data_IF_656557346203
#
_entry.id   IF_656557346203
#
_cell.length_a   1.000
_cell.length_b   1.000
_cell.length_c   1.000
_cell.angle_alpha   90.00
_cell.angle_beta   90.00
_cell.angle_gamma   90.00
#
_symmetry.space_group_name_H-M   'P 1'
#
loop_
_entity.id
_entity.type
_entity.pdbx_description
1 polymer ?
#
# COMPACT_ATOMS: atom_id res chain seq x y z
N UNK A 1 -52.68 -5.77 59.64
CA UNK A 1 -51.60 -6.15 58.32
C UNK A 1 -50.18 -5.50 58.44
N UNK A 2 -49.55 -6.09 58.99
CA UNK A 2 -47.92 -5.66 58.78
C UNK A 2 -47.43 -5.82 57.45
N UNK A 3 -46.75 -5.07 57.02
CA UNK A 3 -46.28 -5.29 55.61
C UNK A 3 -44.68 -5.31 56.22
N UNK A 4 -44.27 -6.87 55.44
CA UNK A 4 -42.73 -6.94 55.68
C UNK A 4 -41.86 -6.36 54.12
N UNK A 5 -40.85 -5.65 54.44
CA UNK A 5 -39.86 -4.97 53.97
C UNK A 5 -38.41 -6.31 53.89
N UNK A 6 -38.64 -6.85 52.54
CA UNK A 6 -37.71 -7.49 52.47
C UNK A 6 -36.54 -6.83 51.64
N UNK A 7 -35.39 -6.43 52.23
CA UNK A 7 -33.81 -5.90 51.70
C UNK A 7 -33.17 -6.85 51.01
N UNK A 8 -33.52 -6.39 49.71
CA UNK A 8 -32.63 -7.61 49.36
C UNK A 8 -30.32 -7.10 49.10
N UNK A 9 -29.74 -8.02 49.86
CA UNK A 9 -28.56 -7.68 49.79
C UNK A 9 -27.68 -8.15 48.88
N UNK A 10 -27.14 -7.05 47.80
CA UNK A 10 -26.35 -7.67 46.49
C UNK A 10 -24.99 -7.72 47.05
N UNK A 11 -24.60 -9.07 46.11
CA UNK A 11 -23.15 -9.20 47.14
C UNK A 11 -22.36 -8.78 45.92
N UNK A 12 -20.86 -8.27 46.41
CA UNK A 12 -19.89 -7.40 46.26
C UNK A 12 -19.40 -7.91 45.18
N UNK A 13 -19.45 -7.23 44.05
CA UNK A 13 -18.41 -7.49 42.60
C UNK A 13 -17.08 -7.05 43.07
N UNK A 14 -16.64 -8.75 43.00
CA UNK A 14 -14.82 -8.42 42.98
C UNK A 14 -14.48 -7.76 41.46
N UNK A 15 -14.00 -7.04 41.27
CA UNK A 15 -13.33 -6.45 40.05
C UNK A 15 -11.83 -7.22 40.03
N UNK A 16 -12.40 -8.54 39.44
CA UNK A 16 -10.80 -8.80 39.07
C UNK A 16 -10.35 -8.05 37.96
N UNK A 17 -8.76 -7.12 38.03
CA UNK A 17 -8.56 -6.56 37.33
C UNK A 17 -7.41 -7.59 36.70
N UNK A 18 -7.91 -7.78 35.53
CA UNK A 18 -6.45 -8.66 34.88
C UNK A 18 -5.74 -7.97 34.31
N UNK A 19 -4.48 -8.31 35.20
CA UNK A 19 -3.22 -7.27 34.23
C UNK A 19 -2.49 -8.41 33.63
N UNK A 20 -2.94 -7.86 32.19
CA UNK A 20 -2.61 -8.17 31.05
C UNK A 20 -1.13 -8.23 30.98
N UNK A 21 -0.18 -9.33 31.36
CA UNK A 21 1.07 -9.33 31.41
C UNK A 21 1.47 -9.44 29.83
N UNK A 22 1.96 -8.72 29.25
CA UNK A 22 2.01 -8.90 27.73
C UNK A 22 3.36 -9.71 27.60
N UNK A 23 3.08 -11.12 27.65
CA UNK A 23 3.93 -12.08 27.27
C UNK A 23 4.82 -12.17 25.81
N UNK A 24 6.13 -12.05 25.82
CA UNK A 24 7.02 -11.82 24.76
C UNK A 24 6.41 -12.58 23.62
N UNK A 25 5.82 -12.42 22.54
CA UNK A 25 6.10 -13.22 21.07
C UNK A 25 7.04 -13.98 20.62
N UNK A 26 7.12 -15.11 21.11
CA UNK A 26 8.78 -15.59 20.54
C UNK A 26 8.71 -15.37 18.69
N UNK A 27 9.85 -14.99 19.17
CA UNK A 27 10.38 -14.71 16.99
C UNK A 27 10.57 -15.72 16.35
N UNK A 28 8.79 -16.49 15.74
CA UNK A 28 8.90 -17.72 15.11
C UNK A 28 9.16 -17.24 14.23
N UNK A 29 10.29 -18.49 13.58
CA UNK A 29 10.77 -18.92 12.40
C UNK A 29 11.18 -18.29 11.62
N UNK A 30 11.97 -17.16 11.51
CA UNK A 30 12.29 -16.45 10.47
C UNK A 30 12.92 -17.12 8.69
N UNK A 31 12.75 -18.43 8.65
CA UNK A 31 13.47 -19.21 8.23
C UNK A 31 13.08 -19.26 6.57
N UNK A 32 12.30 -18.48 5.79
CA UNK A 32 11.74 -18.31 4.61
C UNK A 32 11.88 -16.77 4.00
N UNK A 33 13.32 -17.22 3.73
CA UNK A 33 13.88 -15.77 2.65
C UNK A 33 12.73 -15.70 1.32
N UNK A 34 11.59 -14.90 1.24
CA UNK A 34 10.51 -14.70 0.54
C UNK A 34 11.77 -14.15 -0.74
N UNK A 35 11.59 -14.29 -1.78
CA UNK A 35 12.11 -13.97 -3.39
C UNK A 35 11.80 -12.20 -3.03
N UNK A 36 12.53 -11.44 -3.48
CA UNK A 36 12.21 -10.01 -3.53
C UNK A 36 10.99 -9.80 -4.95
N UNK A 37 11.45 -10.59 -5.68
CA UNK A 37 10.12 -10.51 -7.16
C UNK A 37 9.04 -10.72 -6.90
N UNK A 38 8.93 -11.59 -5.83
CA UNK A 38 7.44 -12.17 -5.49
C UNK A 38 7.37 -11.28 -4.11
N UNK A 39 7.55 -10.97 -3.31
CA UNK A 39 7.36 -9.70 -2.44
C UNK A 39 6.31 -8.93 -2.60
N UNK A 40 5.74 -8.53 -3.56
CA UNK A 40 4.53 -8.22 -3.94
C UNK A 40 4.22 -8.45 -4.79
N UNK A 41 2.37 -8.69 -5.58
CA UNK A 41 2.07 -9.36 -6.61
C UNK A 41 2.84 -8.85 -7.99
N UNK A 42 2.88 -9.78 -8.35
CA UNK A 42 3.11 -8.93 -10.08
C UNK A 42 2.45 -9.00 -10.86
N UNK A 43 2.25 -8.21 -11.73
CA UNK A 43 0.67 -8.54 -12.76
C UNK A 43 0.35 -9.84 -13.27
N UNK A 44 -0.44 -10.32 -12.22
CA UNK A 44 -1.18 -11.61 -12.41
C UNK A 44 -2.60 -11.37 -11.57
N UNK A 45 -3.47 -11.42 -12.72
CA UNK A 45 -4.83 -11.83 -12.13
C UNK A 45 -5.25 -13.13 -12.60
N UNK A 46 -5.38 -13.87 -11.72
CA UNK A 46 -6.31 -15.36 -12.36
C UNK A 46 -7.72 -15.37 -12.42
N UNK A 47 -8.24 -16.32 -13.12
CA UNK A 47 -9.74 -16.31 -13.52
C UNK A 47 -10.38 -16.09 -11.88
N UNK A 48 -11.43 -15.38 -11.93
CA UNK A 48 -12.31 -15.16 -10.53
C UNK A 48 -13.69 -16.54 -10.50
N UNK A 49 -13.83 -17.35 -9.53
CA UNK A 49 -15.33 -18.04 -8.80
C UNK A 49 -16.34 -16.74 -9.22
N UNK A 50 -17.84 -17.37 -9.10
CA UNK A 50 -18.65 -16.69 -9.26
C UNK A 50 -18.95 -16.05 -7.99
N UNK A 51 -18.43 -16.33 -6.92
CA UNK A 51 -18.19 -16.07 -5.54
C UNK A 51 -16.73 -15.63 -4.91
N UNK A 52 -16.81 -14.54 -4.73
CA UNK A 52 -15.27 -14.78 -3.54
C UNK A 52 -15.03 -14.00 -2.29
N UNK A 53 -14.25 -14.04 -1.59
CA UNK A 53 -13.59 -13.49 -0.24
C UNK A 53 -12.52 -12.29 -0.39
N UNK A 54 -12.66 -11.22 -0.46
CA UNK A 54 -11.24 -10.25 -0.48
C UNK A 54 -11.18 -9.08 0.03
N UNK A 55 -10.29 -8.72 -0.04
CA UNK A 55 -10.38 -6.94 0.57
C UNK A 55 -10.72 -5.86 -0.10
N UNK A 56 -10.97 -5.32 0.59
CA UNK A 56 -11.10 -3.97 -0.48
C UNK A 56 -10.27 -2.85 0.16
N UNK A 57 -9.47 -2.20 -0.32
CA UNK A 57 -8.42 -1.26 -0.57
C UNK A 57 -9.01 -0.18 -1.37
N UNK A 58 -8.80 1.01 -0.44
CA UNK A 58 -8.89 2.21 -0.91
C UNK A 58 -7.31 2.38 -1.25
N UNK A 59 -6.97 3.41 -2.13
CA UNK A 59 -5.60 4.34 -2.25
C UNK A 59 -4.69 3.32 -2.76
N UNK A 60 -4.93 2.23 -3.70
CA UNK A 60 -3.49 1.32 -3.66
C UNK A 60 -3.22 2.16 -5.38
N UNK A 61 -3.71 2.74 -5.95
CA UNK A 61 -3.20 3.43 -6.80
C UNK A 61 -1.56 3.38 -7.16
N UNK A 62 -0.69 4.10 -6.47
CA UNK A 62 0.66 3.77 -6.44
C UNK A 62 1.18 2.44 -6.66
N UNK A 63 0.92 1.38 -5.90
CA UNK A 63 0.90 -0.13 -6.37
C UNK A 63 0.66 -0.53 -7.72
N UNK A 64 -1.19 -0.02 -8.37
CA UNK A 64 -1.05 -0.43 -9.33
C UNK A 64 -0.21 0.20 -10.59
N UNK A 65 0.29 1.29 -10.33
CA UNK A 65 1.32 1.85 -11.19
C UNK A 65 2.73 1.44 -11.41
N UNK A 66 2.79 0.52 -10.44
CA UNK A 66 4.36 0.03 -9.88
C UNK A 66 4.19 -1.81 -10.99
N UNK A 67 3.31 -2.27 -11.23
CA UNK A 67 2.75 -3.08 -11.72
C UNK A 67 2.01 -2.94 -13.68
N UNK A 68 2.47 -1.63 -13.68
CA UNK A 68 2.34 -0.94 -14.74
C UNK A 68 0.62 -0.74 -15.71
N UNK A 69 -0.12 -1.06 -14.93
CA UNK A 69 -1.25 -0.70 -14.60
C UNK A 69 -1.87 0.90 -14.33
N UNK A 70 -2.70 1.65 -14.99
CA UNK A 70 -2.87 2.70 -15.01
C UNK A 70 -4.20 3.09 -15.35
N UNK A 71 -5.14 3.30 -14.26
CA UNK A 71 -6.60 3.96 -14.16
C UNK A 71 -6.24 5.86 -13.81
N UNK A 72 -7.16 6.21 -14.45
CA UNK A 72 -7.70 7.88 -14.25
C UNK A 72 -8.22 8.09 -12.55
N UNK A 73 -8.37 7.05 -12.23
CA UNK A 73 -9.09 7.20 -10.93
C UNK A 73 -8.40 6.85 -9.76
N UNK A 74 -8.02 8.17 -9.09
CA UNK A 74 -7.12 8.09 -7.71
C UNK A 74 -8.23 7.59 -6.67
N UNK A 75 -9.51 8.06 -6.59
CA UNK A 75 -10.23 7.59 -5.56
C UNK A 75 -11.00 6.27 -5.89
N UNK A 76 -10.57 5.67 -6.89
CA UNK A 76 -10.81 4.58 -6.95
C UNK A 76 -10.52 3.41 -5.92
N UNK A 77 -11.70 2.12 -5.59
CA UNK A 77 -11.32 1.34 -4.54
C UNK A 77 -11.15 -0.20 -5.42
N UNK A 78 -10.20 -0.88 -4.81
CA UNK A 78 -9.64 -2.40 -5.76
C UNK A 78 -10.16 -3.63 -4.68
N UNK A 79 -9.98 -4.61 -4.87
CA UNK A 79 -10.18 -5.79 -4.22
C UNK A 79 -8.66 -6.67 -5.00
N UNK A 80 -8.59 -7.16 -3.20
CA UNK A 80 -7.45 -8.14 -3.79
C UNK A 80 -7.53 -9.24 -2.71
N UNK A 81 -7.24 -10.30 -3.25
CA UNK A 81 -7.59 -11.87 -2.57
C UNK A 81 -6.30 -12.35 -3.58
N UNK A 82 -6.37 -13.43 -2.70
CA UNK A 82 -5.18 -14.54 -3.08
C UNK A 82 -3.39 -14.39 -3.53
N UNK A 83 -2.97 -13.21 -3.32
CA UNK A 83 -1.89 -12.49 -3.41
C UNK A 83 -2.03 -12.05 -4.91
N UNK A 84 -3.02 -12.34 -5.47
CA UNK A 84 -2.86 -11.26 -6.92
C UNK A 84 -3.01 -9.85 -7.18
N UNK A 85 -2.26 -9.22 -8.08
CA UNK A 85 -2.72 -7.66 -8.25
C UNK A 85 -4.16 -7.23 -8.02
N UNK A 86 -4.44 -6.25 -7.44
CA UNK A 86 -5.05 -5.33 -7.42
C UNK A 86 -6.26 -5.44 -8.85
N UNK A 87 -7.66 -5.35 -8.41
CA UNK A 87 -8.79 -5.43 -9.47
C UNK A 87 -9.48 -4.41 -9.38
N UNK A 88 -9.49 -3.74 -10.12
CA UNK A 88 -10.92 -2.66 -9.89
C UNK A 88 -12.03 -3.23 -10.80
N UNK A 89 -13.31 -3.03 -10.11
CA UNK A 89 -14.46 -3.89 -10.50
C UNK A 89 -15.50 -2.67 -10.62
N UNK A 90 -16.71 -2.81 -11.12
CA UNK A 90 -18.12 -2.20 -11.04
C UNK A 90 -18.71 -2.38 -10.29
N UNK A 91 -19.34 -1.26 -9.98
CA UNK A 91 -20.50 -2.38 -8.71
C UNK A 91 -22.10 -1.39 -9.05
N UNK A 92 -23.25 -1.88 -8.93
CA UNK A 92 -24.71 -1.41 -8.75
C UNK A 92 -24.75 -0.45 -8.22
N UNK A 93 -25.43 0.98 -9.49
CA UNK A 93 -25.84 2.15 -8.67
C UNK A 93 -27.09 1.83 -7.61
N UNK A 94 -27.62 3.00 -6.52
CA UNK A 94 -28.65 2.62 -6.66
C UNK A 94 -29.83 2.87 -7.61
N UNK A 95 -30.88 2.41 -7.42
CA UNK A 95 -32.32 2.91 -7.92
C UNK A 95 -32.93 3.98 -8.21
N UNK A 96 -32.11 4.52 -7.33
CA UNK A 96 -32.59 6.15 -7.59
C UNK A 96 -31.64 7.08 -8.56
N UNK A 97 -30.26 7.04 -8.64
CA UNK A 97 -28.78 7.30 -9.16
C UNK A 97 -29.16 7.30 -10.75
N UNK A 98 -29.15 8.76 -11.25
CA UNK A 98 -29.51 9.16 -12.73
C UNK A 98 -28.99 8.76 -13.76
N UNK A 99 -27.13 7.91 -13.15
CA UNK A 99 -26.42 7.79 -14.21
C UNK A 99 -26.71 6.11 -14.53
N UNK A 100 -26.44 6.32 -15.97
CA UNK A 100 -27.01 5.05 -16.85
C UNK A 100 -26.10 4.50 -17.33
N UNK A 101 -24.71 4.19 -16.77
CA UNK A 101 -23.42 3.66 -17.72
C UNK A 101 -23.58 2.11 -17.77
N UNK A 102 -23.22 1.54 -18.82
CA UNK A 102 -23.65 0.34 -18.78
C UNK A 102 -21.85 -0.53 -18.76
N UNK A 103 -21.72 -1.27 -18.69
CA UNK A 103 -20.24 -2.30 -19.11
C UNK A 103 -20.48 -3.51 -19.66
N UNK A 104 -19.78 -4.06 -20.44
CA UNK A 104 -19.63 -5.47 -20.68
C UNK A 104 -18.78 -6.33 -20.60
N UNK A 105 -18.70 -7.30 -19.54
CA UNK A 105 -17.36 -7.73 -19.18
C UNK A 105 -17.75 -9.43 -20.07
N UNK A 106 -16.61 -10.10 -20.03
CA UNK A 106 -16.49 -11.58 -19.86
C UNK A 106 -16.85 -12.52 -18.90
N UNK A 107 -17.23 -13.54 -18.99
CA UNK A 107 -17.71 -14.31 -18.34
C UNK A 107 -17.17 -15.83 -18.10
N UNK A 108 -16.72 -16.60 -17.06
CA UNK A 108 -16.32 -17.87 -17.03
C UNK A 108 -16.61 -18.97 -18.15
N UNK A 109 -17.95 -19.24 -18.02
CA UNK A 109 -18.66 -20.23 -18.58
C UNK A 109 -18.93 -18.98 -19.84
N UNK A 110 -18.91 -20.40 -20.84
CA UNK A 110 -19.27 -19.65 -22.19
C UNK A 110 -18.20 -19.00 -23.00
N UNK A 111 -17.29 -18.08 -22.57
CA UNK A 111 -16.69 -17.55 -23.74
C UNK A 111 -17.57 -16.36 -23.73
N UNK A 112 -18.47 -16.03 -23.34
CA UNK A 112 -19.55 -14.89 -23.83
C UNK A 112 -19.10 -13.79 -22.87
N UNK A 113 -20.23 -12.99 -23.30
CA UNK A 113 -19.45 -11.63 -22.52
C UNK A 113 -21.17 -10.98 -21.70
N UNK A 114 -21.52 -10.27 -20.57
CA UNK A 114 -22.34 -10.26 -19.84
C UNK A 114 -22.54 -8.75 -19.87
N UNK A 115 -23.29 -8.12 -20.58
CA UNK A 115 -23.82 -6.55 -20.48
C UNK A 115 -24.67 -6.52 -19.14
N UNK A 116 -24.09 -5.35 -18.43
CA UNK A 116 -24.31 -5.18 -16.73
C UNK A 116 -24.99 -3.21 -17.19
N UNK A 117 -26.22 -3.59 -17.35
CA UNK A 117 -26.42 -2.08 -17.00
C UNK A 117 -26.68 -0.99 -15.54
N UNK A 118 -26.78 0.39 -15.19
CA UNK A 118 -26.11 1.11 -14.01
C UNK A 118 -25.48 0.37 -13.48
N UNK A 119 -23.82 0.74 -13.57
CA UNK A 119 -23.07 -0.08 -12.98
C UNK A 119 -22.42 1.32 -13.06
N UNK A 120 -21.31 1.25 -11.54
CA UNK A 120 -19.77 2.31 -11.66
C UNK A 120 -18.83 1.64 -11.82
N UNK A 121 -17.84 2.82 -11.54
CA UNK A 121 -16.56 1.94 -10.97
C UNK A 121 -16.25 2.53 -9.45
N UNK A 122 -16.05 1.31 -8.60
CA UNK A 122 -16.23 2.00 -7.09
C UNK A 122 -15.43 2.52 -6.85
N UNK A 123 -16.13 3.59 -6.03
CA UNK A 123 -15.12 4.84 -5.12
C UNK A 123 -15.36 4.71 -3.79
N UNK A 124 -14.34 5.54 -3.47
CA UNK A 124 -14.56 5.85 -1.65
C UNK A 124 -15.69 6.40 -1.40
N UNK A 125 -16.37 7.62 -2.42
CA UNK A 125 -17.27 7.81 -1.94
C UNK A 125 -18.62 6.99 -2.24
N UNK A 126 -18.39 6.21 -2.74
CA UNK A 126 -19.53 4.98 -3.18
C UNK A 126 -20.15 3.61 -2.32
N UNK A 127 -18.52 3.56 -1.70
CA UNK A 127 -18.27 2.61 -0.74
C UNK A 127 -19.09 3.25 1.11
N UNK A 128 -18.97 4.36 1.25
CA UNK A 128 -19.79 4.96 2.47
C UNK A 128 -21.11 4.95 2.45
N UNK A 129 -22.06 4.96 1.33
CA UNK A 129 -22.79 4.76 0.92
C UNK A 129 -23.83 3.51 1.36
N UNK A 130 -22.84 2.53 1.24
CA UNK A 130 -23.32 1.33 1.92
C UNK A 130 -22.93 0.72 3.20
N UNK A 131 -22.10 1.90 3.90
CA UNK A 131 -22.14 1.74 5.17
C UNK A 131 -21.19 0.74 5.31
N UNK A 132 -19.69 1.25 4.40
CA UNK A 132 -18.54 0.89 4.97
C UNK A 132 -17.69 2.21 4.73
N UNK A 133 -17.37 2.53 5.89
CA UNK A 133 -16.71 3.93 6.63
C UNK A 133 -15.28 3.64 6.59
N UNK A 134 -14.50 2.67 6.86
CA UNK A 134 -13.00 2.17 7.22
C UNK A 134 -12.14 1.81 6.30
N UNK A 135 -10.66 2.49 6.31
CA UNK A 135 -9.88 2.22 5.31
C UNK A 135 -9.84 0.80 4.48
N UNK A 136 -10.51 -0.33 5.45
CA UNK A 136 -10.28 -1.80 4.64
C UNK A 136 -11.40 -2.47 5.32
N UNK A 137 -11.81 -3.08 4.06
CA UNK A 137 -13.09 -4.31 4.52
C UNK A 137 -13.06 -5.43 4.14
N UNK A 138 -13.20 -6.53 4.96
CA UNK A 138 -13.27 -7.58 3.71
C UNK A 138 -14.48 -8.40 3.67
N UNK A 139 -14.72 -8.61 2.60
CA UNK A 139 -16.32 -8.72 1.76
C UNK A 139 -16.45 -9.77 1.48
N UNK A 140 -17.25 -10.46 0.80
CA UNK A 140 -18.03 -11.32 0.09
C UNK A 140 -18.40 -10.67 -1.28
N UNK A 141 -18.37 -11.25 -2.42
CA UNK A 141 -18.65 -10.63 -3.32
C UNK A 141 -19.03 -11.53 -4.10
N UNK A 142 -20.28 -11.68 -5.35
CA UNK A 142 -20.60 -11.78 -6.22
C UNK A 142 -20.24 -11.55 -7.48
N UNK A 143 -19.48 -12.50 -7.97
CA UNK A 143 -18.72 -12.01 -9.96
C UNK A 143 -19.54 -12.21 -10.72
N UNK A 144 -20.31 -11.03 -11.76
CA UNK A 144 -20.89 -11.41 -12.87
C UNK A 144 -22.30 -12.21 -12.33
N UNK A 145 -22.78 -11.71 -11.46
CA UNK A 145 -24.31 -12.69 -11.34
C UNK A 145 -24.13 -13.84 -10.97
N UNK A 146 -22.79 -14.36 -10.87
CA UNK A 146 -22.29 -15.37 -10.47
C UNK A 146 -21.48 -16.61 -11.37
N UNK A 147 -21.50 -15.76 -12.31
CA UNK A 147 -21.11 -16.13 -13.43
C UNK A 147 -19.56 -16.59 -13.37
N UNK A 148 -18.52 -15.68 -12.65
CA UNK A 148 -17.29 -15.39 -12.35
C UNK A 148 -16.61 -14.50 -13.61
N UNK A 149 -15.05 -14.37 -13.48
CA UNK A 149 -14.78 -13.72 -14.69
C UNK A 149 -13.22 -14.58 -14.79
N UNK A 150 -13.05 -14.07 -16.10
CA UNK A 150 -11.74 -15.61 -16.41
C UNK A 150 -10.47 -13.80 -16.44
N UNK A 151 -10.56 -12.58 -16.37
CA UNK A 151 -10.12 -11.28 -16.61
C UNK A 151 -10.08 -10.69 -15.08
N UNK A 152 -8.97 -9.68 -15.14
CA UNK A 152 -8.92 -8.37 -13.83
C UNK A 152 -10.04 -7.51 -13.59
N UNK A 153 -11.06 -7.69 -14.85
CA UNK A 153 -11.88 -6.75 -14.93
C UNK A 153 -13.80 -7.86 -14.54
N UNK A 154 -14.36 -7.22 -13.78
CA UNK A 154 -15.95 -7.81 -13.09
C UNK A 154 -16.66 -6.64 -12.73
N UNK A 155 -18.11 -7.46 -12.56
CA UNK A 155 -18.96 -6.22 -12.18
C UNK A 155 -19.32 -7.18 -10.59
N UNK A 156 -19.11 -6.77 -9.49
CA UNK A 156 -19.49 -7.01 -8.49
C UNK A 156 -21.20 -6.90 -8.03
N UNK A 157 -22.22 -7.98 -8.42
CA UNK A 157 -23.30 -8.14 -8.89
C UNK A 157 -24.01 -7.79 -7.50
N UNK A 158 -23.23 -8.22 -6.47
CA UNK A 158 -23.26 -8.09 -4.61
C UNK A 158 -22.39 -8.12 -3.60
N UNK A 159 -22.13 -7.38 -3.08
CA UNK A 159 -21.25 -6.99 -1.86
C UNK A 159 -21.53 -6.56 -0.62
N UNK A 160 -21.53 -8.24 0.42
CA UNK A 160 -21.44 -8.02 1.80
C UNK A 160 -20.17 -8.18 2.45
N UNK A 161 -20.86 -6.47 3.16
CA UNK A 161 -19.15 -7.04 4.48
C UNK A 161 -19.40 -8.18 5.35
N UNK A 162 -18.07 -8.77 5.35
CA UNK A 162 -17.57 -10.23 6.50
C UNK A 162 -17.07 -9.19 7.67
N UNK A 163 -15.75 -8.11 8.16
CA UNK A 163 -15.57 -7.70 9.00
C UNK A 163 -16.27 -7.65 10.31
N UNK A 164 -15.29 -8.00 11.48
CA UNK A 164 -16.48 -8.53 12.56
C UNK A 164 -18.26 -9.17 13.03
N UNK A 165 -17.92 -9.55 11.48
CA UNK A 165 -19.09 -11.02 11.75
C UNK A 165 -18.80 -12.20 12.52
N UNK A 166 -19.95 -12.82 13.31
CA UNK A 166 -20.01 -14.19 13.78
C UNK A 166 -18.41 -14.96 12.98
N UNK A 167 -18.69 -15.30 11.78
CA UNK A 167 -17.82 -15.97 10.97
C UNK A 167 -16.50 -15.00 10.48
N UNK A 168 -16.36 -14.50 10.53
CA UNK A 168 -14.78 -13.23 10.79
C UNK A 168 -15.24 -12.34 11.59
N UNK A 169 -14.15 -12.42 12.74
CA UNK A 169 -14.52 -11.72 14.47
C UNK A 169 -13.21 -10.54 13.69
N UNK A 170 -12.12 -11.00 12.93
CA UNK A 170 -11.09 -10.14 12.47
C UNK A 170 -12.10 -8.62 11.91
N UNK A 171 -11.72 -7.74 12.56
CA UNK A 171 -11.57 -6.18 12.04
C UNK A 171 -10.52 -6.05 11.16
N UNK A 172 -10.55 -5.91 9.84
CA UNK A 172 -9.42 -5.59 8.92
C UNK A 172 -8.40 -4.45 9.56
N UNK A 173 -9.47 -3.05 9.01
CA UNK A 173 -8.84 -1.89 9.35
C UNK A 173 -8.06 -1.66 10.66
N UNK A 174 -8.53 -2.07 11.76
CA UNK A 174 -8.23 -2.01 12.92
C UNK A 174 -6.80 -2.93 13.09
N UNK A 175 -6.87 -4.39 12.84
CA UNK A 175 -5.47 -4.80 12.21
C UNK A 175 -4.29 -4.22 11.28
N UNK A 176 -5.08 -4.08 10.29
CA UNK A 176 -3.99 -3.04 9.23
C UNK A 176 -3.23 -1.92 9.94
N UNK A 177 -4.09 -0.89 10.66
CA UNK A 177 -3.22 -0.22 11.23
C UNK A 177 -2.65 -0.25 12.99
N UNK A 178 -2.54 -1.25 13.43
CA UNK A 178 -1.43 -2.28 14.25
C UNK A 178 -0.37 -2.58 13.60
N UNK A 179 -0.89 -3.34 12.48
CA UNK A 179 0.59 -3.45 11.30
C UNK A 179 1.50 -2.24 10.92
N UNK A 180 0.87 -1.28 10.54
CA UNK A 180 1.47 -0.31 10.06
C UNK A 180 2.25 0.51 11.46
N UNK A 181 1.93 0.45 12.55
CA UNK A 181 2.25 0.83 13.78
C UNK A 181 3.77 0.09 14.06
N UNK A 182 3.44 -1.55 14.19
CA UNK A 182 4.70 -2.07 14.16
C UNK A 182 5.48 -2.10 12.95
N UNK A 183 5.43 -1.86 11.67
CA UNK A 183 6.29 -1.48 10.62
C UNK A 183 6.60 -0.07 11.10
N UNK A 184 6.09 1.20 11.25
CA UNK A 184 7.10 2.24 11.58
C UNK A 184 7.83 1.79 13.18
N UNK A 185 7.67 0.85 13.96
CA UNK A 185 8.89 0.51 15.01
C UNK A 185 9.62 -0.18 14.47
N UNK A 186 9.46 -1.19 13.51
CA UNK A 186 10.45 -1.97 12.57
C UNK A 186 11.42 -0.75 12.09
N UNK A 187 11.20 0.54 11.84
CA UNK A 187 11.63 1.52 10.77
C UNK A 187 12.72 2.19 11.45
N UNK A 188 12.05 2.17 13.15
CA UNK A 188 12.89 3.05 14.08
C UNK A 188 14.02 2.50 14.49
N UNK A 189 13.87 1.48 14.71
CA UNK A 189 14.44 0.11 15.67
C UNK A 189 15.74 -0.34 14.14
N UNK A 190 15.47 -0.22 13.51
CA UNK A 190 16.47 -0.76 12.29
C UNK A 190 17.31 0.22 11.30
N UNK A 191 16.58 2.01 11.88
CA UNK A 191 17.82 2.69 11.28
C UNK A 191 18.77 2.83 10.92
N UNK A 192 19.62 1.98 11.96
CA UNK A 192 20.95 2.11 11.78
C UNK A 192 21.49 1.31 10.84
N UNK A 193 20.87 -0.29 10.60
CA UNK A 193 20.98 -1.03 9.73
C UNK A 193 20.57 -0.30 8.20
N UNK A 194 19.37 -0.22 8.24
CA UNK A 194 19.34 0.91 7.06
C UNK A 194 20.40 1.76 6.34
N UNK A 195 20.72 3.00 7.42
CA UNK A 195 21.72 3.67 7.06
C UNK A 195 22.95 3.09 6.80
N UNK A 196 23.63 2.01 7.17
CA UNK A 196 24.71 0.81 6.66
C UNK A 196 24.55 0.69 5.59
N UNK A 197 23.09 0.04 4.99
CA UNK A 197 22.95 -0.99 3.62
C UNK A 197 22.77 0.65 3.24
N UNK A 198 22.19 2.12 3.39
CA UNK A 198 22.73 3.15 2.20
C UNK A 198 23.65 3.42 1.51
N UNK A 199 24.84 3.72 2.90
CA UNK A 199 26.12 3.65 2.73
C UNK A 199 27.32 2.99 2.03
N UNK A 200 26.79 1.39 2.05
CA UNK A 200 27.05 0.25 1.38
C UNK A 200 26.53 0.38 -0.61
N UNK A 201 25.26 0.79 -0.98
CA UNK A 201 24.84 1.25 -1.91
C UNK A 201 25.45 2.09 -2.46
N UNK A 202 25.93 3.56 -1.53
CA UNK A 202 26.36 4.70 -2.25
C UNK A 202 28.26 4.65 -2.73
N UNK A 203 28.92 3.52 -1.99
CA UNK A 203 29.64 3.30 -1.87
C UNK A 203 29.94 2.28 -3.16
N UNK A 204 29.24 1.65 -3.49
CA UNK A 204 29.37 1.00 -4.72
C UNK A 204 28.94 1.55 -6.27
N UNK A 205 28.41 3.05 -6.46
CA UNK A 205 27.95 3.63 -7.08
C UNK A 205 28.82 4.80 -7.43
N UNK A 206 29.17 5.49 -6.19
CA UNK A 206 29.73 7.00 -6.34
C UNK A 206 31.44 6.95 -6.24
N UNK A 207 31.62 5.76 -5.53
CA UNK A 207 33.07 5.98 -5.20
C UNK A 207 33.31 6.48 -3.84
N UNK A 208 34.61 7.25 -4.06
CA UNK A 208 34.69 8.04 -2.66
C UNK A 208 34.57 9.70 -2.60
N UNK A 209 33.98 10.01 -4.00
CA UNK A 209 33.29 11.18 -4.07
C UNK A 209 31.94 11.54 -3.33
N UNK A 210 31.52 12.35 -2.70
CA UNK A 210 30.52 12.42 -1.61
C UNK A 210 29.82 13.39 -1.97
N UNK A 211 28.73 13.84 -3.09
CA UNK A 211 28.14 14.76 -3.26
C UNK A 211 26.85 13.78 -3.42
N UNK A 212 25.93 13.22 -2.41
CA UNK A 212 24.96 12.75 -2.08
C UNK A 212 23.34 14.04 -2.11
N UNK A 213 23.11 13.34 -3.32
CA UNK A 213 21.67 14.31 -4.00
C UNK A 213 20.55 14.32 -2.55
N UNK A 214 19.09 14.55 -3.54
CA UNK A 214 17.85 14.30 -2.64
C UNK A 214 17.52 12.83 -2.14
N UNK A 215 17.65 12.40 -0.99
CA UNK A 215 17.10 11.37 -0.71
C UNK A 215 15.93 11.21 -0.56
N UNK A 216 14.86 10.41 -1.85
CA UNK A 216 13.59 9.98 -1.57
C UNK A 216 13.07 8.40 -0.97
N UNK A 217 12.03 8.55 -0.15
CA UNK A 217 11.92 7.36 0.50
C UNK A 217 10.40 7.05 0.12
N UNK A 218 10.46 5.69 -0.70
CA UNK A 218 8.89 5.46 -1.11
C UNK A 218 8.48 4.49 0.17
N UNK A 219 7.31 4.25 0.33
CA UNK A 219 6.73 3.45 1.23
C UNK A 219 5.26 2.96 0.73
N UNK A 220 5.18 1.47 0.85
CA UNK A 220 4.15 0.85 -0.47
C UNK A 220 3.59 -0.29 0.83
N UNK A 221 2.01 -0.51 0.40
CA UNK A 221 1.52 -1.23 1.38
C UNK A 221 0.75 -2.23 0.84
N UNK A 222 0.64 -3.12 0.51
CA UNK A 222 -0.10 -4.41 -0.22
C UNK A 222 -0.96 -5.41 0.95
N UNK A 223 -2.02 -5.14 0.93
CA UNK A 223 -3.47 -6.16 1.40
C UNK A 223 -3.71 -7.22 0.92
N UNK A 224 -3.89 -8.04 1.12
CA UNK A 224 -4.49 -9.25 0.41
C UNK A 224 -5.41 -10.19 1.63
N UNK A 225 -6.34 -10.90 1.14
CA UNK A 225 -7.07 -12.31 1.76
C UNK A 225 -6.90 -13.30 1.09
N UNK A 226 -6.39 -14.33 1.94
CA UNK A 226 -5.71 -15.51 1.40
C UNK A 226 -6.70 -16.90 1.53
N UNK A 227 -7.97 -17.06 0.78
CA UNK A 227 -8.86 -17.90 0.60
C UNK A 227 -8.85 -19.38 1.18
N UNK A 228 -7.73 -19.66 0.48
CA UNK A 228 -7.58 -21.13 0.95
C UNK A 228 -7.08 -21.59 2.14
N UNK A 229 -6.49 -20.39 3.31
CA UNK A 229 -5.76 -20.32 4.24
C UNK A 229 -6.65 -19.23 5.23
N UNK A 230 -7.95 -18.69 4.17
CA UNK A 230 -8.60 -17.84 5.11
C UNK A 230 -7.62 -17.16 6.51
N UNK A 231 -6.28 -16.51 5.67
CA UNK A 231 -6.07 -15.27 6.18
C UNK A 231 -6.13 -14.35 5.56
N UNK A 232 -5.70 -13.06 6.70
CA UNK A 232 -4.89 -11.88 5.81
C UNK A 232 -3.76 -11.41 6.27
N UNK A 233 -3.16 -11.23 4.54
CA UNK A 233 -1.78 -11.01 4.42
C UNK A 233 -1.50 -9.74 4.17
N UNK A 234 -0.25 -8.80 5.41
CA UNK A 234 -0.25 -7.28 4.89
C UNK A 234 1.33 -7.60 5.14
N UNK A 235 1.97 -6.65 3.45
CA UNK A 235 2.90 -6.47 2.98
C UNK A 235 3.39 -5.05 2.96
N UNK A 236 4.25 -4.69 3.73
CA UNK A 236 5.05 -3.49 3.79
C UNK A 236 6.16 -3.30 3.10
N UNK A 237 6.30 -2.43 2.07
CA UNK A 237 7.73 -2.44 1.20
C UNK A 237 7.84 -1.32 1.20
N UNK A 238 9.08 -0.57 2.19
CA UNK A 238 10.32 0.09 1.54
C UNK A 238 11.42 0.56 0.78
N UNK A 239 11.17 1.69 0.02
CA UNK A 239 12.61 2.30 -1.17
C UNK A 239 13.29 2.92 -0.68
N UNK A 240 14.05 2.96 -0.66
CA UNK A 240 14.85 4.04 -0.34
C UNK A 240 16.12 4.41 -1.64
N UNK A 241 15.72 5.81 -2.24
CA UNK A 241 16.31 6.30 -3.37
C UNK A 241 17.36 7.48 -3.24
N UNK A 242 18.32 7.17 -3.42
CA UNK A 242 19.67 8.22 -3.63
C UNK A 242 20.17 8.67 -4.81
N UNK A 243 20.35 10.10 -5.32
CA UNK A 243 21.21 9.85 -6.85
C UNK A 243 22.62 11.22 -6.74
N UNK A 244 23.24 9.87 -7.43
CA UNK A 244 24.62 10.25 -6.92
C UNK A 244 24.83 11.75 -7.68
N UNK A 245 25.26 13.19 -7.30
CA UNK A 245 25.19 14.41 -8.13
C UNK A 245 26.41 14.19 -8.83
N UNK A 246 26.71 14.48 -9.91
CA UNK A 246 27.61 14.30 -11.04
C UNK A 246 27.55 16.03 -11.20
N UNK A 247 28.58 17.21 -10.21
CA UNK A 247 28.82 18.09 -10.54
C UNK A 247 29.88 18.36 -11.12
N UNK A 248 30.41 18.14 -13.27
CA UNK A 248 31.44 18.54 -12.69
C UNK A 248 31.75 19.98 -13.09
N UNK A 249 32.28 20.42 -11.52
CA UNK A 249 32.94 22.22 -11.58
C UNK A 249 31.89 23.36 -11.47
N UNK A 250 30.87 22.36 -10.53
CA UNK A 250 29.56 23.76 -10.05
C UNK A 250 30.48 23.98 -8.93
N UNK A 251 31.56 25.05 -8.77
CA UNK A 251 32.05 26.15 -7.40
C UNK A 251 30.88 25.72 -6.28
N UNK A 252 30.97 25.47 -5.15
CA UNK A 252 30.40 24.54 -3.81
C UNK A 252 29.95 26.20 -3.58
N UNK A 253 30.54 27.13 -3.77
CA UNK A 253 29.53 28.37 -2.99
C UNK A 253 28.69 29.05 -4.20
N UNK A 254 28.42 28.60 -5.31
CA UNK A 254 26.72 28.61 -6.04
C UNK A 254 25.44 27.57 -5.61
N UNK A 255 25.71 26.43 -5.66
CA UNK A 255 25.08 25.24 -5.05
C UNK A 255 24.02 25.79 -4.11
N UNK A 256 24.81 26.30 -2.98
CA UNK A 256 24.41 27.10 -1.65
C UNK A 256 23.57 27.71 -1.83
N UNK A 257 23.60 28.67 -3.04
CA UNK A 257 22.27 29.78 -3.28
C UNK A 257 21.76 29.36 -3.45
N UNK A 258 21.19 27.82 -4.60
CA UNK A 258 20.21 28.29 -4.70
C UNK A 258 19.37 26.78 -4.04
N UNK A 259 19.89 26.03 -3.19
CA UNK A 259 19.07 25.03 -2.14
C UNK A 259 18.52 26.30 -1.34
N UNK A 260 18.95 27.41 -1.08
CA UNK A 260 18.34 28.61 -0.11
C UNK A 260 16.97 29.42 -0.48
N UNK A 261 17.48 29.63 -2.21
CA UNK A 261 16.31 29.79 -3.00
C UNK A 261 15.01 29.13 -3.10
N UNK A 262 15.44 27.46 -3.43
CA UNK A 262 14.28 26.53 -3.55
C UNK A 262 13.48 26.28 -2.62
N UNK A 263 13.99 27.05 -1.20
CA UNK A 263 13.11 26.59 0.04
C UNK A 263 11.95 27.49 -0.23
N UNK A 264 11.82 28.65 -0.69
CA UNK A 264 11.18 29.61 -0.30
C UNK A 264 9.82 29.99 -1.83
N UNK A 265 10.57 29.65 -3.09
CA UNK A 265 9.61 29.08 -4.24
C UNK A 265 8.86 28.16 -4.13
N UNK A 266 7.74 27.84 -4.41
CA UNK A 266 7.05 26.70 -5.01
C UNK A 266 7.90 26.21 -6.41
N UNK A 267 7.39 25.24 -6.45
CA UNK A 267 7.48 23.98 -7.61
C UNK A 267 8.34 24.91 -8.78
N UNK A 268 10.01 24.98 -8.68
CA UNK A 268 10.10 25.85 -9.90
C UNK A 268 10.22 24.64 -11.13
N UNK A 269 9.52 25.51 -12.27
CA UNK A 269 9.77 24.67 -13.35
C UNK A 269 11.76 25.14 -13.63
N UNK A 270 12.03 23.37 -13.77
CA UNK A 270 13.31 23.61 -13.93
C UNK A 270 13.74 24.13 -15.46
N UNK A 271 12.93 24.04 -16.35
CA UNK A 271 12.83 24.58 -17.67
C UNK A 271 13.99 25.99 -17.99
N UNK A 272 14.41 26.88 -16.88
CA UNK A 272 14.94 28.09 -16.89
C UNK A 272 16.56 28.41 -16.67
N UNK A 273 16.71 27.33 -16.14
CA UNK A 273 18.34 27.51 -15.40
C UNK A 273 19.24 26.70 -16.85
N UNK A 274 19.85 27.19 -17.46
CA UNK A 274 20.14 26.76 -18.92
C UNK A 274 21.34 25.71 -18.58
N UNK A 275 21.49 24.72 -17.48
CA UNK A 275 22.54 24.02 -17.21
C UNK A 275 21.86 22.70 -17.15
N UNK A 276 22.31 21.93 -18.38
CA UNK A 276 21.97 20.36 -18.68
C UNK A 276 22.21 19.63 -17.44
N UNK A 277 21.38 19.43 -16.19
CA UNK A 277 21.32 18.92 -14.83
C UNK A 277 20.81 17.04 -15.94
N UNK A 278 22.10 16.68 -15.95
CA UNK A 278 22.46 15.54 -16.30
C UNK A 278 22.24 14.06 -14.44
N UNK A 279 20.73 14.00 -14.31
CA UNK A 279 20.63 13.37 -12.84
C UNK A 279 21.74 12.18 -12.99
N UNK A 280 22.85 12.18 -12.13
CA UNK A 280 23.74 10.83 -11.97
C UNK A 280 22.85 9.63 -11.65
N UNK A 281 23.46 8.44 -12.01
CA UNK A 281 23.03 7.14 -10.90
C UNK A 281 22.40 6.79 -10.41
N UNK A 282 21.14 6.43 -10.35
CA UNK A 282 20.23 6.58 -8.79
C UNK A 282 20.92 5.36 -8.09
N UNK A 283 21.19 5.35 -6.89
CA UNK A 283 21.10 3.86 -5.47
C UNK A 283 20.56 4.01 -4.78
N UNK A 284 20.25 3.16 -3.82
CA UNK A 284 19.30 2.44 -2.50
C UNK A 284 19.01 1.43 -2.30
N UNK A 285 18.49 1.31 -1.12
CA UNK A 285 18.48 0.07 -0.52
C UNK A 285 16.58 -0.07 -0.71
N UNK A 286 16.29 -1.58 -0.59
CA UNK A 286 14.92 -1.81 -0.63
C UNK A 286 14.66 -3.10 0.54
N UNK A 287 13.51 -3.03 1.09
CA UNK A 287 13.46 -3.60 2.41
C UNK A 287 12.00 -3.79 2.83
N UNK A 288 11.38 -4.50 3.76
CA UNK A 288 10.17 -4.74 4.16
C UNK A 288 9.56 -6.09 4.76
N UNK A 289 8.84 -5.65 5.77
CA UNK A 289 7.87 -6.99 6.65
C UNK A 289 6.78 -7.10 5.75
N UNK A 290 6.33 -8.94 5.84
CA UNK A 290 5.11 -9.39 5.55
C UNK A 290 4.49 -10.34 6.69
N UNK A 291 3.54 -9.76 6.90
CA UNK A 291 2.74 -10.10 8.51
C UNK A 291 1.41 -10.83 7.67
N UNK A 292 1.22 -12.18 8.25
CA UNK A 292 -0.09 -13.06 8.68
C UNK A 292 -0.76 -12.97 9.13
N UNK A 293 -2.40 -12.78 9.04
CA UNK A 293 -2.82 -13.14 10.21
C UNK A 293 -4.28 -13.90 10.25
N UNK A 294 -4.31 -14.68 11.29
CA UNK A 294 -5.65 -15.31 10.70
C UNK A 294 -6.85 -14.73 11.36
N UNK A 295 -7.99 -15.36 10.85
CA UNK A 295 -9.43 -15.33 10.97
C UNK A 295 -10.02 -14.37 12.21
N UNK A 296 -9.54 -14.94 13.18
CA UNK A 296 -9.86 -14.09 14.08
C UNK A 296 -9.11 -12.82 14.49
N UNK A 297 -7.92 -12.39 14.21
CA UNK A 297 -6.98 -11.28 13.94
C UNK A 297 -6.14 -11.29 14.80
N UNK A 298 -5.26 -12.77 15.21
CA UNK A 298 -4.20 -12.91 15.67
C UNK A 298 -3.14 -12.47 14.48
N UNK A 299 -1.74 -12.22 15.27
CA UNK A 299 -0.46 -12.36 14.21
C UNK A 299 -0.16 -13.61 14.49
N UNK A 300 0.19 -14.63 13.60
CA UNK A 300 0.60 -15.63 13.63
C UNK A 300 2.00 -15.84 12.99
N UNK A 301 2.19 -14.96 12.03
CA UNK A 301 3.65 -14.89 11.63
C UNK A 301 4.01 -13.64 10.64
N UNK A 302 5.65 -12.91 11.18
CA UNK A 302 6.27 -12.08 10.48
C UNK A 302 7.11 -12.47 9.56
N UNK A 303 7.37 -12.11 8.72
CA UNK A 303 8.02 -12.38 7.88
C UNK A 303 9.30 -11.02 7.23
N UNK A 304 10.53 -11.23 7.60
CA UNK A 304 11.33 -9.64 7.19
C UNK A 304 11.59 -9.85 5.79
N UNK A 305 11.90 -8.99 4.84
CA UNK A 305 12.58 -8.94 3.57
C UNK A 305 13.56 -7.85 3.48
N UNK A 306 14.79 -8.47 3.94
CA UNK A 306 16.54 -7.62 4.48
C UNK A 306 16.46 -6.90 3.68
N UNK A 307 17.93 -6.18 4.23
CA UNK A 307 18.01 -4.81 3.13
C UNK A 307 19.17 -4.92 2.49
N UNK A 308 18.91 -4.76 1.05
CA UNK A 308 19.52 -5.29 -0.01
C UNK A 308 19.91 -3.67 -0.66
N UNK A 309 21.30 -3.63 -0.95
CA UNK A 309 21.27 -2.32 -2.10
C UNK A 309 20.90 -2.62 -3.25
N UNK A 310 20.32 -1.14 -4.07
CA UNK A 310 20.28 -1.51 -5.79
C UNK A 310 21.00 -0.35 -6.03
N UNK A 311 21.58 -0.97 -7.51
CA UNK A 311 22.14 0.42 -8.50
C UNK A 311 21.32 0.54 -10.03
N UNK A 312 20.20 1.42 -9.54
CA UNK A 312 19.66 1.27 -11.28
C UNK A 312 20.01 1.78 -12.37
N UNK A 313 20.98 1.37 -13.21
CA UNK A 313 20.91 2.26 -14.27
C UNK A 313 20.23 3.04 -15.14
N UNK A 314 20.27 4.35 -15.24
CA UNK A 314 19.36 5.83 -15.74
C UNK A 314 19.01 4.99 -16.97
N UNK A 315 19.79 4.44 -17.94
CA UNK A 315 19.73 4.01 -19.04
C UNK A 315 17.91 3.01 -19.19
N UNK A 316 17.50 2.15 -18.24
CA UNK A 316 16.30 1.39 -18.03
C UNK A 316 15.08 2.64 -17.94
N UNK A 317 15.23 3.77 -16.95
CA UNK A 317 13.87 4.54 -16.69
C UNK A 317 14.00 5.35 -18.11
N UNK A 318 14.82 5.61 -18.98
CA UNK A 318 13.72 6.36 -20.06
C UNK A 318 13.45 5.89 -21.25
N UNK A 319 13.03 4.04 -20.94
CA UNK A 319 12.35 3.16 -21.72
C UNK A 319 11.04 3.54 -21.37
N UNK A 320 10.94 3.86 -19.96
CA UNK A 320 9.35 4.04 -19.77
C UNK A 320 8.23 5.79 -19.76
N UNK A 321 9.51 6.25 -20.22
CA UNK A 321 9.14 8.03 -20.52
C UNK A 321 8.74 7.89 -21.96
N UNK A 322 8.58 7.14 -22.67
CA UNK A 322 8.16 7.00 -24.15
C UNK A 322 6.59 6.22 -24.44
N UNK A 323 6.29 6.93 -23.60
CA UNK A 323 4.47 6.91 -23.78
C UNK A 323 4.21 7.96 -24.60
N UNK A 324 3.39 7.87 -25.99
CA UNK A 324 3.26 8.53 -26.48
C UNK A 324 2.16 10.00 -26.02
N UNK A 325 2.98 11.30 -26.48
CA UNK A 325 1.74 12.52 -26.24
C UNK A 325 0.61 11.81 -26.87
N UNK A 326 -0.30 12.05 -26.00
CA UNK A 326 -1.76 12.04 -26.44
C UNK A 326 -2.08 13.55 -25.85
N UNK A 327 -1.69 14.62 -26.63
CA UNK A 327 -2.58 15.83 -26.73
C UNK A 327 -3.72 15.74 -25.85
N UNK A 328 -3.20 16.29 -24.25
CA UNK A 328 -4.08 17.63 -24.18
C UNK A 328 -3.75 17.61 -22.61
N UNK A 329 -3.47 18.61 -21.87
CA UNK A 329 -3.80 19.47 -20.96
C UNK A 329 -4.06 19.00 -19.83
N UNK A 330 -3.31 17.83 -18.52
CA UNK A 330 -3.17 17.37 -17.53
C UNK A 330 -2.45 17.68 -16.59
N UNK A 331 -2.47 18.45 -15.61
CA UNK A 331 -1.30 19.11 -15.02
C UNK A 331 -1.56 18.07 -13.49
N UNK A 332 -0.89 17.44 -13.38
CA UNK A 332 -0.19 16.81 -12.50
C UNK A 332 0.40 16.97 -11.55
N UNK A 333 -0.28 17.81 -9.90
CA UNK A 333 0.00 17.48 -8.50
C UNK A 333 0.21 16.68 -8.26
N UNK A 334 1.69 16.19 -8.28
CA UNK A 334 2.66 15.44 -6.73
C UNK A 334 2.52 16.04 -5.66
N UNK A 335 1.50 15.05 -5.18
CA UNK A 335 1.70 15.71 -3.34
C UNK A 335 3.61 15.65 -3.35
N UNK A 336 4.05 16.83 -2.46
CA UNK A 336 5.68 16.09 -2.29
C UNK A 336 5.44 15.64 -1.01
N UNK A 337 6.16 14.57 -1.07
CA UNK A 337 6.62 13.66 0.21
C UNK A 337 7.66 14.89 1.03
N UNK A 338 7.00 14.82 2.62
CA UNK A 338 8.17 15.82 3.27
C UNK A 338 9.43 15.10 3.00
N UNK A 339 10.88 16.03 3.26
CA UNK A 339 11.84 15.47 3.20
C UNK A 339 11.65 14.63 4.75
N UNK A 340 12.69 13.63 4.14
CA UNK A 340 12.82 12.58 6.18
C UNK A 340 14.46 13.45 6.85
N UNK A 341 14.04 13.99 7.82
CA UNK A 341 15.43 15.06 8.49
C UNK A 341 16.14 14.07 8.71
N UNK A 342 17.69 14.90 8.37
CA UNK A 342 18.64 14.53 8.74
C UNK A 342 18.91 13.30 9.84
N UNK A 343 19.64 12.07 10.28
CA UNK A 343 20.02 11.54 11.58
C UNK A 343 20.74 12.60 12.21
N UNK A 344 20.08 12.44 13.70
CA UNK A 344 20.78 13.68 14.72
C UNK A 344 22.21 13.58 14.68
N UNK A 345 22.87 14.37 14.96
CA UNK A 345 24.73 14.40 15.12
C UNK A 345 24.53 13.61 16.27
N UNK A 346 25.85 12.96 16.11
CA UNK A 346 26.15 12.00 17.12
C UNK A 346 26.54 12.50 18.40
N UNK A 347 25.60 11.79 19.70
CA UNK A 347 26.16 12.42 20.94
C UNK A 347 27.62 13.09 21.27
N UNK A 348 27.86 14.27 22.27
CA UNK A 348 29.11 14.76 22.57
C UNK A 348 30.05 13.49 22.84
N UNK A 349 31.19 13.19 23.16
CA UNK A 349 32.10 12.38 23.45
C UNK A 349 32.43 12.62 25.01
#
# INVERSE_FOLDING_TARGET
MRRSTSRWILPPFLFFTSLLLAVPVPSGNSGATIDRKKFFPQDRTGPLPGKVVGVLAPNSHPLIRKVGRFLHDEDAIYLSLNGDSYRWFYAPLAANDPRTNSVTVPVVDRRARMQFERVLLLRDSSIQSIGMTADFHLVEIEVNGGHGSPEGTFVASKIRKLDGSKEYPLKVAEVVRGLQSRYSDYLTNNSREIDVGMSKAAAKVAGRKKELGLRHREDSMYVTWMMDSERLEVRFLTRITDTAELYPGARTDEAARYTTAARRAGPISTARAGYDYQPGPQFGIEFGMAYVVSKEGKLERSIALPIEPFAADQAAGRAISKIPSTKRGATFAVRPVLPVPPPPPPPPK
#
